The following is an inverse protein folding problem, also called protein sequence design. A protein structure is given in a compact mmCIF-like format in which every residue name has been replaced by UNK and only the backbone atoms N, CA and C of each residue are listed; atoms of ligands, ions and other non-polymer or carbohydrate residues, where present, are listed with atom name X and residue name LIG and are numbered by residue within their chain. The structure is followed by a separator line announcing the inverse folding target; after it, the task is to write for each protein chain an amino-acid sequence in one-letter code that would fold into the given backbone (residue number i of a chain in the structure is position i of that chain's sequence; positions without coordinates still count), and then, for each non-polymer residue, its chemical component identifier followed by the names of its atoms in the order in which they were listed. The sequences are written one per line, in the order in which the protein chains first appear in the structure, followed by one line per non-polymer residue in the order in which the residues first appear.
data_IF_769138352990
#
_entry.id   IF_769138352990
#
_cell.length_a   1.000
_cell.length_b   1.000
_cell.length_c   1.000
_cell.angle_alpha   90.00
_cell.angle_beta   90.00
_cell.angle_gamma   90.00
#
_symmetry.space_group_name_H-M   'P 1'
#
loop_
_entity.id
_entity.type
_entity.pdbx_description
1 polymer ?
#
# COMPACT_ATOMS: atom_id res chain seq x y z
N UNK A 1 40.76 -55.81 -9.51
CA UNK A 1 40.98 -54.81 -10.43
C UNK A 1 40.47 -53.46 -10.19
N UNK A 2 41.34 -52.08 -10.28
CA UNK A 2 41.31 -50.74 -10.07
C UNK A 2 39.47 -50.36 -10.36
N UNK A 3 38.81 -51.01 -11.45
CA UNK A 3 37.37 -50.95 -11.89
C UNK A 3 36.33 -51.58 -10.56
N UNK A 4 36.70 -52.37 -10.03
CA UNK A 4 36.29 -52.63 -8.77
C UNK A 4 35.74 -51.61 -7.49
N UNK A 5 37.31 -51.21 -7.38
CA UNK A 5 37.50 -50.36 -5.92
C UNK A 5 36.58 -48.88 -6.36
N UNK A 6 36.49 -48.39 -7.55
CA UNK A 6 36.31 -47.43 -7.84
C UNK A 6 34.29 -47.64 -7.95
N UNK A 7 33.92 -48.72 -8.27
CA UNK A 7 32.39 -49.30 -8.18
C UNK A 7 31.42 -49.44 -7.07
N UNK A 8 32.61 -49.74 -5.99
CA UNK A 8 32.26 -50.19 -4.75
C UNK A 8 32.54 -48.53 -4.20
N UNK A 9 32.88 -47.69 -4.60
CA UNK A 9 33.41 -46.44 -3.96
C UNK A 9 32.21 -45.22 -4.31
N UNK A 10 31.75 -45.12 -5.68
CA UNK A 10 30.63 -44.77 -6.49
C UNK A 10 29.46 -45.29 -5.93
N UNK A 11 29.11 -46.35 -5.69
CA UNK A 11 28.14 -47.40 -5.20
C UNK A 11 27.82 -47.18 -3.54
N UNK A 12 28.91 -46.47 -2.58
CA UNK A 12 28.53 -45.72 -1.24
C UNK A 12 28.29 -44.79 -1.08
N UNK A 13 29.22 -44.06 -1.97
CA UNK A 13 28.57 -42.26 -2.29
C UNK A 13 26.95 -42.36 -2.52
N UNK A 14 26.50 -43.11 -3.88
CA UNK A 14 25.23 -43.07 -4.12
C UNK A 14 24.03 -43.31 -3.08
N UNK A 15 24.66 -43.96 -2.53
CA UNK A 15 24.09 -44.60 -1.28
C UNK A 15 23.64 -43.32 0.04
N UNK A 16 24.84 -42.65 -0.11
CA UNK A 16 25.16 -41.58 1.04
C UNK A 16 24.27 -40.65 0.27
N UNK A 17 23.83 -40.11 -0.60
CA UNK A 17 23.32 -38.69 -1.37
C UNK A 17 22.14 -39.44 -1.83
N UNK A 18 21.17 -40.40 -1.64
CA UNK A 18 19.82 -40.62 -2.25
C UNK A 18 19.60 -41.19 -0.26
N UNK A 19 20.23 -41.50 0.49
CA UNK A 19 19.90 -41.12 2.20
C UNK A 19 19.53 -39.53 2.24
N UNK A 20 20.55 -38.59 1.76
CA UNK A 20 21.00 -37.00 1.98
C UNK A 20 19.40 -36.55 1.10
N UNK A 21 19.15 -37.04 -0.15
CA UNK A 21 17.84 -36.88 -0.83
C UNK A 21 16.57 -37.19 -0.15
N UNK A 22 16.47 -37.95 0.36
CA UNK A 22 14.96 -38.72 1.10
C UNK A 22 14.39 -37.61 2.18
N UNK A 23 16.32 -37.25 3.28
CA UNK A 23 15.36 -36.16 4.50
C UNK A 23 15.39 -35.19 4.36
N UNK A 24 16.05 -34.62 2.31
CA UNK A 24 16.13 -33.46 2.32
C UNK A 24 14.00 -33.35 1.80
N UNK A 25 13.95 -34.13 0.60
CA UNK A 25 12.12 -34.89 0.25
C UNK A 25 11.37 -34.47 1.59
N UNK A 26 12.03 -34.95 2.51
CA UNK A 26 10.69 -35.36 4.02
C UNK A 26 10.80 -33.78 4.55
N UNK A 27 12.34 -33.34 4.66
CA UNK A 27 12.32 -31.58 5.07
C UNK A 27 11.14 -30.84 4.13
N UNK A 28 11.49 -30.76 2.89
CA UNK A 28 10.42 -29.78 2.03
C UNK A 28 9.41 -30.20 2.22
N UNK A 29 8.56 -31.59 2.39
CA UNK A 29 7.44 -32.03 2.40
C UNK A 29 6.77 -31.49 3.55
N UNK A 30 7.18 -31.87 4.65
CA UNK A 30 7.26 -31.26 6.17
C UNK A 30 6.89 -29.89 6.21
N UNK A 31 8.13 -29.19 5.68
CA UNK A 31 7.74 -27.72 5.82
C UNK A 31 6.75 -26.86 4.66
N UNK A 32 6.36 -27.77 3.62
CA UNK A 32 5.01 -27.66 2.83
C UNK A 32 3.48 -27.91 3.84
N UNK A 33 3.95 -28.75 4.64
CA UNK A 33 2.54 -29.08 4.85
C UNK A 33 2.27 -27.93 6.76
N UNK A 34 3.52 -27.64 6.98
CA UNK A 34 3.47 -26.41 8.01
C UNK A 34 2.99 -25.32 7.60
N UNK A 35 3.08 -24.97 6.24
CA UNK A 35 2.88 -23.69 5.67
C UNK A 35 2.05 -24.08 4.65
N UNK A 36 1.01 -24.72 4.38
CA UNK A 36 -0.19 -25.01 3.44
C UNK A 36 -0.70 -24.12 3.05
N UNK A 37 -1.15 -23.56 3.89
CA UNK A 37 -2.26 -22.36 4.24
C UNK A 37 -1.57 -20.84 3.78
N UNK A 38 -0.37 -21.28 3.02
CA UNK A 38 0.16 -19.85 2.29
C UNK A 38 0.58 -19.76 0.79
N UNK A 39 0.09 -21.14 0.56
CA UNK A 39 -0.25 -21.38 -0.93
C UNK A 39 1.07 -20.87 -1.72
N UNK A 40 1.94 -21.47 -1.87
CA UNK A 40 3.40 -21.25 -2.44
C UNK A 40 2.93 -21.14 -4.09
N UNK A 41 1.82 -21.77 -4.80
CA UNK A 41 1.68 -20.51 -5.93
C UNK A 41 2.02 -18.92 -6.38
N UNK A 42 1.73 -19.04 -6.81
CA UNK A 42 2.09 -16.60 -7.80
C UNK A 42 0.73 -16.56 -6.97
N UNK A 43 -0.25 -17.22 -6.39
CA UNK A 43 -1.84 -16.45 -6.55
C UNK A 43 -1.56 -15.55 -5.91
N UNK A 44 -2.01 -16.41 -4.22
CA UNK A 44 -1.79 -15.55 -2.69
C UNK A 44 -0.69 -14.19 -2.62
N UNK A 45 0.63 -15.04 -3.49
CA UNK A 45 1.72 -13.56 -3.58
C UNK A 45 1.24 -12.35 -4.33
N UNK A 46 0.45 -13.03 -5.05
CA UNK A 46 -0.07 -11.25 -5.68
C UNK A 46 -1.45 -10.94 -4.94
N UNK A 47 -2.00 -11.58 -4.47
CA UNK A 47 -3.29 -11.36 -3.59
C UNK A 47 -2.82 -10.13 -2.52
N UNK A 48 -1.47 -10.61 -1.79
CA UNK A 48 -1.22 -10.14 -0.48
C UNK A 48 -0.16 -8.39 -1.05
N UNK A 49 0.14 -8.72 -2.57
CA UNK A 49 1.19 -7.45 -3.05
C UNK A 49 0.00 -7.10 -3.16
N UNK A 50 -1.02 -7.31 -3.89
CA UNK A 50 -2.60 -6.19 -4.43
C UNK A 50 -2.86 -5.41 -3.13
N UNK A 51 -3.07 -6.24 -2.45
CA UNK A 51 -3.67 -5.19 -1.02
C UNK A 51 -2.39 -4.87 -0.25
N UNK A 52 -1.48 -4.55 -0.48
CA UNK A 52 -0.68 -3.83 -0.10
C UNK A 52 -0.90 -2.61 -0.32
N UNK A 53 -0.83 -2.46 -2.08
CA UNK A 53 -0.38 -1.40 -3.21
C UNK A 53 -1.77 -0.56 -2.69
N UNK A 54 -3.16 -1.36 -2.71
CA UNK A 54 -4.60 -0.82 -2.72
C UNK A 54 -4.59 -0.06 -1.09
N UNK A 55 -4.02 -0.65 -0.03
CA UNK A 55 -3.94 0.06 1.40
C UNK A 55 -2.89 1.05 1.40
N UNK A 56 -1.93 0.97 0.32
CA UNK A 56 -1.12 2.24 0.58
C UNK A 56 -1.60 3.21 -0.27
N UNK A 57 -2.19 3.48 -1.49
CA UNK A 57 -3.05 4.33 -2.08
C UNK A 57 -4.28 4.80 -1.22
N UNK A 58 -4.99 4.10 -0.54
CA UNK A 58 -5.75 4.63 0.45
C UNK A 58 -5.48 4.91 1.08
N UNK A 59 -4.25 4.80 2.16
CA UNK A 59 -3.55 5.79 3.47
C UNK A 59 -3.05 6.96 2.59
N UNK A 60 -2.61 7.40 1.43
CA UNK A 60 -2.62 8.12 0.91
C UNK A 60 -3.36 8.97 0.67
N UNK A 61 -4.52 8.71 0.34
CA UNK A 61 -5.90 9.67 -0.06
C UNK A 61 -6.28 10.33 1.47
N UNK A 62 -6.33 9.27 2.06
CA UNK A 62 -7.01 9.50 3.64
C UNK A 62 -6.18 10.37 4.67
N UNK A 63 -4.49 10.31 4.07
CA UNK A 63 -3.90 11.39 4.56
C UNK A 63 -3.68 13.02 3.94
N UNK A 64 -3.78 12.92 2.78
CA UNK A 64 -4.45 14.20 2.43
C UNK A 64 -5.72 14.45 2.57
N UNK A 65 -6.81 14.04 2.51
CA UNK A 65 -8.13 14.14 3.31
C UNK A 65 -8.13 15.02 4.75
N UNK A 66 -7.40 14.23 5.68
CA UNK A 66 -6.45 14.35 6.89
C UNK A 66 -6.01 15.78 6.95
N UNK A 67 -5.31 16.36 6.03
CA UNK A 67 -4.00 17.18 5.99
C UNK A 67 -5.46 18.19 5.41
N UNK A 68 -6.27 18.30 4.48
CA UNK A 68 -7.36 19.28 3.99
C UNK A 68 -8.47 19.59 5.09
N UNK A 69 -8.93 18.67 5.79
CA UNK A 69 -9.67 18.90 6.97
C UNK A 69 -8.87 19.76 7.82
N UNK A 70 -7.93 19.15 8.57
CA UNK A 70 -7.29 20.01 9.11
C UNK A 70 -6.65 21.37 8.56
N UNK A 71 -6.78 21.94 7.68
CA UNK A 71 -6.26 23.15 7.02
C UNK A 71 -7.44 24.13 6.90
N UNK A 72 -8.53 23.19 6.81
CA UNK A 72 -10.17 24.06 6.71
C UNK A 72 -10.62 24.38 8.23
N UNK A 73 -10.19 23.40 9.35
CA UNK A 73 -10.45 23.37 10.77
C UNK A 73 -9.44 24.36 11.32
N UNK A 74 -8.18 24.25 11.69
CA UNK A 74 -7.35 24.81 12.44
C UNK A 74 -7.25 26.62 12.43
N UNK A 75 -7.53 27.41 11.46
CA UNK A 75 -7.71 28.46 11.16
C UNK A 75 -8.53 28.83 11.89
N UNK A 76 -9.74 28.43 11.78
CA UNK A 76 -11.73 28.61 12.34
C UNK A 76 -11.30 28.88 13.93
N UNK A 77 -10.59 27.57 14.41
CA UNK A 77 -10.41 27.57 15.65
C UNK A 77 -9.64 28.40 16.70
N UNK A 78 -8.23 29.02 15.86
CA UNK A 78 -7.82 30.31 16.50
C UNK A 78 -7.96 31.26 15.85
N UNK A 79 -9.47 31.62 15.44
CA UNK A 79 -9.64 32.89 14.94
C UNK A 79 -10.86 32.90 15.74
N UNK A 80 -11.47 32.20 16.49
CA UNK A 80 -12.68 32.41 17.33
C UNK A 80 -12.06 32.22 18.66
N UNK A 81 -11.75 33.05 19.08
CA UNK A 81 -11.04 33.26 20.24
C UNK A 81 -12.30 34.12 21.06
N UNK A 82 -12.93 34.92 20.82
CA UNK A 82 -13.90 35.28 21.07
C UNK A 82 -15.30 36.01 20.23
N UNK A 83 -16.19 36.28 21.17
CA UNK A 83 -17.64 35.95 20.49
C UNK A 83 -17.91 37.31 19.52
N UNK A 84 -16.92 38.40 19.34
CA UNK A 84 -16.76 39.48 18.16
C UNK A 84 -15.99 38.86 16.91
N UNK A 85 -15.36 37.87 16.87
CA UNK A 85 -14.85 37.34 15.57
C UNK A 85 -15.55 37.06 14.83
N UNK A 86 -16.90 36.72 14.77
CA UNK A 86 -17.42 36.73 13.91
C UNK A 86 -17.32 37.18 12.51
N UNK A 87 -17.04 38.65 12.37
CA UNK A 87 -16.77 39.00 10.73
C UNK A 87 -15.41 38.25 10.01
N UNK A 88 -14.65 38.11 10.84
CA UNK A 88 -13.22 37.89 10.43
C UNK A 88 -13.39 36.23 9.77
N UNK A 89 -14.76 35.23 10.66
CA UNK A 89 -15.09 34.03 9.98
C UNK A 89 -15.43 34.15 9.19
N UNK A 90 -16.63 34.99 8.85
CA UNK A 90 -17.15 35.29 7.58
C UNK A 90 -16.14 35.20 6.44
N UNK A 91 -15.34 36.13 6.62
CA UNK A 91 -14.19 36.55 5.72
C UNK A 91 -13.23 35.26 4.74
N UNK A 92 -13.51 34.06 5.65
CA UNK A 92 -12.59 32.95 5.59
C UNK A 92 -13.01 32.22 4.83
N UNK A 93 -12.23 31.44 3.73
CA UNK A 93 -12.87 30.49 3.01
C UNK A 93 -13.58 29.05 3.23
N UNK A 94 -13.66 28.69 4.22
CA UNK A 94 -14.37 27.82 5.41
C UNK A 94 -14.93 28.19 6.07
N UNK A 95 -15.04 29.65 6.62
CA UNK A 95 -15.23 30.16 7.60
C UNK A 95 -17.17 30.26 7.75
N UNK A 96 -17.77 30.74 6.79
CA UNK A 96 -18.75 30.79 6.60
C UNK A 96 -19.18 30.18 4.93
N UNK A 97 -20.55 29.87 4.90
CA UNK A 97 -21.22 28.91 3.61
C UNK A 97 -21.34 30.46 2.72
N UNK A 98 -21.04 30.22 1.44
CA UNK A 98 -21.23 31.11 0.34
C UNK A 98 -22.58 31.05 -0.29
N UNK A 99 -23.29 30.17 0.01
CA UNK A 99 -24.45 29.39 -0.74
C UNK A 99 -25.64 28.67 0.13
N UNK A 100 -26.67 28.82 -0.27
CA UNK A 100 -27.94 27.89 0.32
C UNK A 100 -28.44 28.64 1.30
N UNK A 101 -29.23 28.33 2.28
CA UNK A 101 -30.58 28.95 2.58
C UNK A 101 -30.51 29.56 3.90
N UNK A 102 -29.06 29.27 4.73
CA UNK A 102 -28.28 29.80 5.47
C UNK A 102 -28.32 30.99 5.42
N UNK A 103 -27.17 31.23 4.51
CA UNK A 103 -26.56 32.24 3.62
C UNK A 103 -27.65 33.23 2.36
N UNK A 104 -28.65 32.65 2.45
CA UNK A 104 -29.90 33.39 1.66
C UNK A 104 -30.76 34.34 2.73
N UNK A 105 -31.28 33.55 3.69
CA UNK A 105 -31.88 34.15 5.20
C UNK A 105 -30.82 35.25 5.37
N UNK A 106 -29.77 35.34 5.49
CA UNK A 106 -28.45 36.28 5.96
C UNK A 106 -28.66 37.62 5.04
N UNK A 107 -28.47 36.94 3.86
CA UNK A 107 -28.38 37.89 2.68
C UNK A 107 -29.94 38.69 2.49
N UNK A 108 -31.05 38.15 2.82
CA UNK A 108 -32.40 38.51 3.17
C UNK A 108 -32.58 39.84 4.49
N UNK A 109 -32.05 39.46 5.15
CA UNK A 109 -31.53 40.52 6.69
C UNK A 109 -30.94 41.82 6.18
N UNK A 110 -29.93 41.26 5.39
CA UNK A 110 -29.13 42.29 4.87
C UNK A 110 -29.89 43.55 3.95
N UNK A 111 -30.71 42.74 3.07
CA UNK A 111 -31.68 43.57 2.34
C UNK A 111 -32.74 44.31 2.71
N UNK A 112 -33.36 43.60 4.05
CA UNK A 112 -34.25 44.51 4.95
C UNK A 112 -33.66 44.99 5.46
N UNK A 113 -32.31 45.25 5.91
CA UNK A 113 -31.49 46.38 6.75
C UNK A 113 -31.78 47.65 5.99
N UNK A 114 -31.08 47.48 4.99
CA UNK A 114 -30.74 48.46 3.62
C UNK A 114 -32.00 49.10 3.26
N UNK A 115 -33.65 48.64 2.85
CA UNK A 115 -34.52 49.20 2.60
C UNK A 115 -34.96 49.71 3.90
N UNK A 116 -34.73 49.71 5.33
CA UNK A 116 -35.19 50.15 6.59
C UNK A 116 -33.96 51.61 6.48
N UNK A 117 -32.97 51.21 5.88
CA UNK A 117 -31.93 52.38 6.33
C UNK A 117 -32.63 53.54 5.36
N UNK A 118 -32.60 52.89 3.89
CA UNK A 118 -33.23 54.06 3.11
C UNK A 118 -34.46 54.74 3.61
N UNK A 119 -35.46 54.06 3.84
CA UNK A 119 -36.74 54.57 4.30
C UNK A 119 -36.39 55.48 5.84
N UNK A 120 -35.52 55.03 6.50
CA UNK A 120 -35.27 56.21 7.60
C UNK A 120 -34.43 58.06 7.27
N UNK A 121 -34.10 57.33 6.15
CA UNK A 121 -33.19 58.55 5.69
C UNK A 121 -33.78 59.49 5.20
N UNK A 122 -34.94 58.86 4.09
CA UNK A 122 -36.07 59.75 3.22
C UNK A 122 -36.72 60.43 5.00
N UNK A 123 -37.62 60.07 5.92
CA UNK A 123 -38.11 60.26 6.74
C UNK A 123 -37.21 61.12 7.50
N UNK A 124 -35.96 61.10 7.45
CA UNK A 124 -35.23 62.62 8.22
C UNK A 124 -34.87 63.63 7.28
N UNK A 125 -35.17 63.98 6.01
CA UNK A 125 -35.56 65.03 5.35
C UNK A 125 -36.40 65.87 5.71
N UNK A 126 -38.09 65.05 6.16
CA UNK A 126 -38.82 65.60 6.51
C UNK A 126 -39.46 65.72 7.85
N UNK A 127 -38.78 64.81 8.91
CA UNK A 127 -39.28 64.76 10.53
C UNK A 127 -37.73 64.97 10.96
N UNK A 128 -37.76 65.23 12.46
CA UNK A 128 -36.28 65.47 13.82
C UNK A 128 -36.11 63.86 13.52
N UNK A 129 -35.27 63.45 14.23
CA UNK A 129 -34.49 62.45 14.98
C UNK A 129 -35.36 61.62 15.65
N UNK A 130 -36.51 62.52 16.40
CA UNK A 130 -37.31 62.33 17.94
C UNK A 130 -38.45 61.83 17.29
N UNK A 131 -38.76 62.10 16.05
CA UNK A 131 -40.41 61.59 15.77
C UNK A 131 -40.70 60.16 15.63
N UNK A 132 -41.93 59.72 16.33
CA UNK A 132 -42.25 58.37 16.76
C UNK A 132 -42.36 57.74 15.53
N UNK A 133 -42.26 57.87 14.17
CA UNK A 133 -41.80 57.13 13.22
C UNK A 133 -40.29 56.39 13.04
N UNK A 134 -39.57 57.62 13.00
CA UNK A 134 -37.97 57.52 13.05
C UNK A 134 -37.19 56.55 13.97
N UNK A 135 -37.82 56.57 15.16
CA UNK A 135 -37.85 55.60 16.30
C UNK A 135 -38.29 54.26 16.16
N UNK A 136 -39.88 54.22 15.54
CA UNK A 136 -40.44 52.85 15.24
C UNK A 136 -39.23 52.23 14.17
N UNK A 137 -38.42 52.60 13.05
CA UNK A 137 -37.66 52.20 12.07
C UNK A 137 -36.27 51.92 12.89
N UNK A 138 -35.78 52.38 13.63
CA UNK A 138 -35.07 52.58 14.63
C UNK A 138 -34.76 50.92 15.37
N UNK A 139 -36.08 51.05 16.15
CA UNK A 139 -36.32 49.70 16.88
C UNK A 139 -36.72 48.41 16.11
N UNK A 140 -36.93 49.00 14.78
CA UNK A 140 -37.03 47.76 13.76
C UNK A 140 -35.38 47.24 13.32
N UNK A 141 -34.56 48.23 12.92
CA UNK A 141 -33.59 48.22 12.81
C UNK A 141 -32.49 46.97 13.74
N UNK A 142 -33.02 47.49 14.83
CA UNK A 142 -32.16 47.13 15.92
C UNK A 142 -32.26 45.74 16.15
N UNK A 143 -33.85 45.02 15.96
CA UNK A 143 -34.15 43.88 16.29
C UNK A 143 -33.88 42.78 14.94
N UNK A 144 -33.79 43.43 13.72
CA UNK A 144 -33.22 43.04 12.53
C UNK A 144 -31.86 42.76 12.72
N UNK A 145 -31.41 43.31 13.01
CA UNK A 145 -29.69 43.09 13.64
C UNK A 145 -29.38 42.22 14.24
N UNK A 146 -29.65 42.64 15.53
CA UNK A 146 -29.92 41.36 16.47
C UNK A 146 -30.17 40.18 16.20
N UNK A 147 -31.21 40.04 14.81
CA UNK A 147 -31.53 38.17 14.50
C UNK A 147 -30.34 37.80 13.70
N UNK A 148 -29.92 38.65 12.74
CA UNK A 148 -28.89 38.51 11.45
C UNK A 148 -27.67 38.28 12.66
N UNK A 149 -27.21 38.92 13.23
CA UNK A 149 -26.54 38.79 14.41
C UNK A 149 -26.28 37.23 14.73
N UNK A 150 -27.38 36.89 15.95
CA UNK A 150 -27.96 35.70 15.98
C UNK A 150 -28.00 34.52 14.97
N UNK A 151 -28.18 34.67 13.73
CA UNK A 151 -28.12 33.94 12.73
C UNK A 151 -26.64 33.70 12.23
N UNK A 152 -26.17 34.30 11.86
CA UNK A 152 -24.74 34.50 11.60
C UNK A 152 -23.95 33.52 12.64
N UNK A 153 -24.00 34.03 13.85
CA UNK A 153 -23.03 33.25 14.76
C UNK A 153 -23.45 31.64 15.16
N UNK A 154 -24.94 31.19 15.10
CA UNK A 154 -25.50 29.65 14.93
C UNK A 154 -24.72 29.19 13.27
N UNK A 155 -24.74 29.55 12.31
CA UNK A 155 -24.47 29.22 10.78
C UNK A 155 -22.87 29.07 11.75
N UNK A 156 -21.67 30.05 11.38
CA UNK A 156 -20.66 29.48 12.25
C UNK A 156 -20.40 28.31 13.09
N UNK A 157 -21.24 28.68 14.39
CA UNK A 157 -21.01 27.31 15.19
C UNK A 157 -21.08 25.93 14.63
N UNK A 158 -22.38 26.11 13.77
CA UNK A 158 -22.60 24.95 13.07
C UNK A 158 -21.40 24.38 12.05
N UNK A 159 -20.94 25.38 11.42
CA UNK A 159 -19.75 25.17 10.60
C UNK A 159 -18.69 25.12 11.07
N UNK A 160 -17.99 25.58 12.41
CA UNK A 160 -17.39 24.68 13.49
C UNK A 160 -17.36 23.26 13.26
N UNK A 161 -18.55 23.06 14.01
CA UNK A 161 -18.79 21.46 14.58
C UNK A 161 -18.39 20.54 13.35
N UNK A 162 -18.99 20.89 11.98
CA UNK A 162 -19.32 19.94 11.03
C UNK A 162 -17.47 20.18 10.04
N UNK A 163 -16.75 21.22 10.23
CA UNK A 163 -15.14 21.12 10.27
C UNK A 163 -14.72 20.25 11.18
N UNK A 164 -14.56 20.02 12.23
CA UNK A 164 -14.32 19.37 13.43
C UNK A 164 -14.71 17.64 13.27
N UNK A 165 -15.46 17.77 13.12
CA UNK A 165 -15.84 15.72 13.05
C UNK A 165 -15.60 15.42 11.66
N UNK A 166 -15.57 16.21 10.49
CA UNK A 166 -15.14 15.75 8.99
C UNK A 166 -13.23 15.69 9.76
N UNK A 167 -12.39 16.79 10.28
CA UNK A 167 -11.34 16.78 10.79
C UNK A 167 -11.13 15.11 11.88
N UNK A 168 -11.85 15.20 12.47
CA UNK A 168 -11.83 13.78 13.32
C UNK A 168 -12.05 12.48 12.83
N UNK A 169 -13.12 12.72 11.82
CA UNK A 169 -13.65 11.21 10.65
C UNK A 169 -11.91 10.74 10.05
N UNK A 170 -11.96 11.75 9.52
CA UNK A 170 -10.31 11.75 8.40
C UNK A 170 -9.10 11.37 8.98
N UNK A 171 -8.69 11.98 10.02
CA UNK A 171 -7.75 11.11 11.55
C UNK A 171 -8.55 10.02 11.90
N UNK A 172 -9.30 9.38 12.31
CA UNK A 172 -9.61 8.59 12.27
C UNK A 172 -8.91 7.44 11.01
N UNK A 173 -10.15 7.91 10.04
CA UNK A 173 -9.85 6.80 8.81
C UNK A 173 -8.48 6.57 8.52
N UNK A 174 -7.47 7.81 8.73
CA UNK A 174 -5.98 8.01 8.45
C UNK A 174 -5.79 6.50 9.50
N UNK A 175 -5.64 6.76 10.39
CA UNK A 175 -4.85 5.90 11.72
C UNK A 175 -5.34 4.45 11.39
N UNK A 176 -6.35 4.22 11.28
CA UNK A 176 -7.22 2.80 10.89
C UNK A 176 -6.61 2.15 10.01
N UNK A 177 -6.43 3.17 8.71
CA UNK A 177 -5.03 2.70 7.43
C UNK A 177 -3.79 2.26 7.71
N UNK A 178 -3.10 3.09 8.46
CA UNK A 178 -2.11 3.25 8.81
C UNK A 178 -2.15 1.64 9.64
N UNK A 179 -2.37 1.52 10.06
CA UNK A 179 -2.67 0.21 11.23
C UNK A 179 -2.67 -1.23 10.15
N UNK A 180 -3.90 -1.31 9.46
CA UNK A 180 -3.96 -2.44 8.74
C UNK A 180 -3.01 -2.25 7.39
N UNK A 181 -2.10 -1.45 7.02
CA UNK A 181 -0.59 -1.40 6.01
C UNK A 181 -0.32 -2.17 7.21
N UNK A 182 0.24 -1.39 8.29
CA UNK A 182 1.29 -2.37 9.05
C UNK A 182 1.08 -3.99 9.44
N UNK A 183 0.12 -4.28 8.98
CA UNK A 183 -0.64 -5.69 9.50
C UNK A 183 0.22 -6.61 8.13
N UNK A 184 -0.34 -5.81 6.93
CA UNK A 184 -0.65 -6.29 5.81
C UNK A 184 1.11 -6.16 5.52
N UNK A 185 1.81 -5.26 5.70
CA UNK A 185 3.70 -5.27 5.66
C UNK A 185 3.96 -6.29 6.61
N UNK A 186 3.34 -6.67 7.31
CA UNK A 186 3.99 -7.47 8.47
C UNK A 186 3.57 -9.07 7.58
N UNK A 187 2.86 -9.56 7.09
CA UNK A 187 2.00 -10.48 6.45
C UNK A 187 2.89 -10.73 5.20
N UNK A 188 3.26 -10.11 4.36
CA UNK A 188 3.98 -9.72 3.52
C UNK A 188 5.44 -10.16 3.63
N UNK A 189 6.09 -9.70 4.07
CA UNK A 189 7.44 -10.03 4.98
C UNK A 189 7.49 -11.25 5.45
N UNK A 190 6.71 -12.10 6.01
CA UNK A 190 6.31 -13.17 6.49
C UNK A 190 6.58 -14.36 5.80
N UNK A 191 5.45 -14.11 3.93
CA UNK A 191 5.39 -14.63 2.92
C UNK A 191 6.94 -14.56 2.57
N UNK A 192 7.56 -13.61 2.16
CA UNK A 192 8.57 -13.37 1.48
C UNK A 192 9.33 -14.23 1.87
N UNK A 193 9.74 -14.39 3.90
CA UNK A 193 10.86 -15.53 4.16
C UNK A 193 10.33 -16.70 4.40
N UNK A 194 9.29 -17.01 4.19
CA UNK A 194 8.78 -18.30 3.82
C UNK A 194 9.01 -18.97 2.47
N UNK A 195 8.35 -18.26 1.45
CA UNK A 195 8.41 -18.26 0.01
C UNK A 195 10.20 -18.91 -0.55
N UNK A 196 10.73 -17.68 0.44
CA UNK A 196 12.49 -17.87 -0.14
C UNK A 196 13.33 -19.79 0.83
N UNK A 197 12.32 -19.42 1.82
CA UNK A 197 13.18 -20.60 2.54
C UNK A 197 12.84 -22.38 1.44
N UNK A 198 11.38 -22.20 1.60
CA UNK A 198 10.83 -22.81 0.16
C UNK A 198 11.63 -23.13 -0.66
N UNK A 199 12.07 -22.37 -1.61
CA UNK A 199 12.71 -21.84 -3.15
C UNK A 199 14.30 -22.57 -2.73
N UNK A 200 14.59 -22.12 -1.61
CA UNK A 200 16.10 -23.21 -0.62
C UNK A 200 15.77 -24.58 -0.67
N UNK A 201 14.94 -24.45 0.03
CA UNK A 201 14.53 -26.41 0.18
C UNK A 201 14.83 -27.00 -1.29
N UNK A 202 13.77 -26.56 -2.15
CA UNK A 202 13.42 -26.78 -3.91
C UNK A 202 14.82 -26.87 -4.28
N UNK A 203 15.60 -26.01 -4.64
CA UNK A 203 17.22 -26.11 -4.83
C UNK A 203 17.86 -27.06 -4.61
N UNK A 204 17.82 -26.91 -3.50
CA UNK A 204 18.63 -28.14 -2.90
C UNK A 204 18.27 -29.19 -2.94
N UNK A 205 17.37 -29.86 -2.84
CA UNK A 205 16.67 -31.30 -3.54
C UNK A 205 16.57 -31.73 -4.79
N UNK A 206 16.45 -30.36 -5.68
CA UNK A 206 16.97 -30.35 -7.23
C UNK A 206 18.41 -30.79 -7.62
N UNK A 207 19.54 -30.23 -6.91
CA UNK A 207 20.82 -30.10 -6.60
C UNK A 207 21.28 -31.47 -6.57
N UNK A 208 20.69 -32.39 -5.16
CA UNK A 208 21.17 -33.85 -4.51
C UNK A 208 20.75 -34.50 -5.86
N UNK A 209 19.48 -34.22 -6.55
CA UNK A 209 19.01 -35.11 -7.03
C UNK A 209 19.77 -35.17 -9.18
N UNK A 210 20.40 -34.44 -9.00
CA UNK A 210 20.91 -34.36 -10.34
C UNK A 210 22.36 -35.16 -9.85
N UNK A 211 22.97 -34.69 -8.41
CA UNK A 211 24.47 -35.15 -8.00
C UNK A 211 24.08 -37.05 -8.03
N UNK A 212 22.72 -37.44 -7.35
CA UNK A 212 22.00 -39.25 -7.71
C UNK A 212 22.16 -39.56 -9.36
N UNK A 213 21.73 -38.87 -10.25
CA UNK A 213 21.30 -38.85 -11.94
C UNK A 213 22.86 -39.06 -12.47
N UNK A 214 23.94 -38.22 -11.95
CA UNK A 214 25.32 -37.83 -12.53
C UNK A 214 26.28 -39.29 -11.80
N UNK A 215 26.33 -39.30 -10.94
CA UNK A 215 26.47 -40.69 -10.09
C UNK A 215 25.94 -42.21 -10.72
N UNK A 216 24.75 -42.41 -10.73
CA UNK A 216 23.83 -43.27 -11.45
C UNK A 216 24.65 -43.69 -12.97
N UNK A 217 24.63 -42.44 -13.70
CA UNK A 217 25.19 -42.33 -14.87
C UNK A 217 26.77 -42.73 -15.08
N UNK A 218 27.80 -42.24 -14.10
CA UNK A 218 28.76 -43.00 -13.99
C UNK A 218 28.95 -44.58 -13.45
N UNK A 219 28.20 -44.97 -12.85
CA UNK A 219 28.07 -46.37 -12.55
C UNK A 219 27.69 -47.34 -14.07
N UNK A 220 26.61 -46.56 -14.70
CA UNK A 220 26.45 -47.56 -15.60
C UNK A 220 27.52 -47.67 -16.70
N UNK A 221 28.21 -46.22 -17.02
CA UNK A 221 29.50 -46.06 -18.01
C UNK A 221 30.37 -47.02 -17.63
N UNK A 222 30.54 -47.53 -16.17
CA UNK A 222 31.80 -48.73 -15.90
C UNK A 222 31.49 -49.78 -15.95
N UNK A 223 29.81 -50.13 -15.74
CA UNK A 223 29.01 -51.22 -16.33
C UNK A 223 29.34 -51.97 -17.40
N UNK A 224 28.62 -50.89 -18.39
CA UNK A 224 29.39 -51.04 -19.97
C UNK A 224 30.52 -51.32 -20.35
N UNK A 225 31.47 -50.57 -19.95
CA UNK A 225 33.02 -51.15 -19.75
C UNK A 225 33.47 -51.91 -19.41
N UNK A 226 33.20 -52.75 -18.60
CA UNK A 226 33.30 -54.03 -18.05
C UNK A 226 32.72 -55.14 -18.62
N UNK A 227 31.54 -55.05 -19.47
CA UNK A 227 30.62 -56.11 -19.67
C UNK A 227 31.23 -55.96 -21.12
N UNK A 228 31.82 -54.97 -21.73
CA UNK A 228 32.35 -54.88 -23.20
C UNK A 228 33.73 -55.73 -23.25
N UNK A 229 34.34 -55.91 -22.31
CA UNK A 229 35.88 -57.03 -22.04
C UNK A 229 36.65 -55.38 -22.19
N UNK A 230 37.77 -55.96 -22.19
CA UNK A 230 38.95 -55.00 -22.34
C UNK A 230 38.99 -55.20 -24.17
N UNK A 231 38.53 -53.77 -24.56
CA UNK A 231 39.01 -53.86 -26.39
C UNK A 231 40.52 -54.12 -26.30
N UNK A 232 41.09 -55.94 -26.43
CA UNK A 232 42.18 -56.04 -26.99
C UNK A 232 42.39 -55.59 -28.06
N UNK A 233 42.96 -53.82 -27.86
CA UNK A 233 43.55 -53.43 -29.34
C UNK A 233 44.35 -54.81 -29.79
N UNK A 234 44.57 -55.68 -30.45
CA UNK A 234 45.59 -56.77 -30.82
C UNK A 234 46.27 -55.61 -32.19
N UNK A 235 47.36 -54.55 -32.13
CA UNK A 235 47.65 -54.22 -33.55
C UNK A 235 48.18 -55.29 -34.25
N UNK A 236 47.63 -55.91 -35.38
CA UNK A 236 47.61 -57.12 -36.46
C UNK A 236 49.12 -56.78 -36.89
N UNK A 237 49.00 -55.24 -37.23
CA UNK A 237 50.48 -55.09 -38.23
C UNK A 237 50.69 -53.63 -37.98
N UNK A 238 52.31 -53.40 -37.67
CA UNK A 238 53.00 -52.18 -37.33
C UNK A 238 53.14 -51.60 -38.94
N UNK A 239 52.41 -50.36 -39.72
CA UNK A 239 53.23 -50.60 -40.93
C UNK A 239 54.67 -49.84 -41.14
N UNK A 240 55.01 -50.73 -41.81
CA UNK A 240 56.96 -50.05 -41.76
C UNK A 240 57.04 -49.27 -42.64
N UNK A 241 57.72 -48.17 -42.73
CA UNK A 241 57.68 -46.71 -43.27
C UNK A 241 58.57 -47.71 -44.49
N UNK A 242 58.21 -47.20 -45.47
CA UNK A 242 58.81 -47.38 -47.16
C UNK A 242 60.39 -46.26 -47.01
N UNK A 243 61.16 -47.52 -47.24
CA UNK A 243 62.56 -47.40 -47.40
C UNK A 243 63.31 -46.60 -48.40
N UNK A 244 62.08 -45.91 -49.37
CA UNK A 244 62.69 -45.38 -50.66
C UNK A 244 61.49 -44.06 -50.47
N UNK A 245 62.58 -43.07 -51.13
CA UNK A 245 61.44 -41.54 -51.31
C UNK A 245 60.28 -41.76 -52.18
N UNK A 246 59.24 -41.72 -52.54
CA UNK A 246 58.43 -41.52 -53.08
C UNK A 246 58.30 -39.92 -53.68
N UNK A 247 58.77 -40.19 -54.98
CA UNK A 247 58.15 -38.52 -55.34
C UNK A 247 56.93 -38.61 -56.00
N UNK A 248 56.50 -37.88 -56.97
CA UNK A 248 55.15 -37.71 -57.83
C UNK A 248 55.71 -37.45 -59.44
N UNK A 249 55.28 -38.21 -60.28
CA UNK A 249 55.59 -37.78 -61.77
C UNK A 249 54.23 -36.89 -61.91
#
# INVERSE_FOLDING_TARGET
SISQKIKKILGKELISREAELSEKRKQLTTYRKENELLGFGTDKKSTIIERLLQLSDAMTKAEMERISARAAYEPLVETIKTQDDVIRVINMEHGFPKEGPAYDEIKAFQDELRELEMRREELLQTCTASHPSIQAIQKQMDYLFGRRKTKINDVVRAQLENLRQNYISAQKRYRDLVLLLQQQKKLARELNSKTAKYAMLESEVKRIEQICDHVYTQIKGIYVAADAGSLNIQILETGEPANRPSSPK
#
